data_IF_597173147659
#
_entry.id   IF_597173147659
#
_cell.length_a   1.000
_cell.length_b   1.000
_cell.length_c   1.000
_cell.angle_alpha   90.00
_cell.angle_beta   90.00
_cell.angle_gamma   90.00
#
_symmetry.space_group_name_H-M   'P 1'
#
loop_
_entity.id
_entity.type
_entity.pdbx_description
1 polymer ?
#
# COMPACT_ATOMS: atom_id res chain seq x y z
N UNK A 1 -57.21 14.20 -3.93
CA UNK A 1 -56.09 13.39 -3.32
C UNK A 1 -55.21 13.36 -4.06
N UNK A 2 -53.91 13.89 -3.82
CA UNK A 2 -52.36 13.88 -4.86
C UNK A 2 -51.77 12.74 -3.74
N UNK A 3 -51.50 11.76 -4.01
CA UNK A 3 -50.02 11.18 -3.62
C UNK A 3 -48.80 11.23 -4.88
N UNK A 4 -48.01 11.48 -4.16
CA UNK A 4 -46.27 12.02 -4.72
C UNK A 4 -45.71 11.01 -4.83
N UNK A 5 -45.35 10.26 -5.42
CA UNK A 5 -44.94 9.27 -6.29
C UNK A 5 -43.22 9.44 -5.73
N UNK A 6 -42.34 8.92 -4.98
CA UNK A 6 -41.29 9.57 -4.30
C UNK A 6 -40.11 8.55 -5.07
N UNK A 7 -38.84 9.29 -5.99
CA UNK A 7 -37.56 8.78 -6.82
C UNK A 7 -36.61 8.35 -5.84
N UNK A 8 -36.85 7.97 -4.77
CA UNK A 8 -35.43 7.52 -3.81
C UNK A 8 -34.63 5.80 -4.16
N UNK A 9 -35.59 5.19 -4.70
CA UNK A 9 -34.92 4.03 -5.36
C UNK A 9 -33.78 3.72 -6.06
N UNK A 10 -33.63 4.39 -7.08
CA UNK A 10 -32.51 4.26 -8.55
C UNK A 10 -31.38 4.81 -7.68
N UNK A 11 -30.72 5.69 -6.52
CA UNK A 11 -29.88 6.38 -6.49
C UNK A 11 -29.11 5.74 -5.49
N UNK A 12 -29.92 4.66 -4.53
CA UNK A 12 -29.34 4.03 -3.50
C UNK A 12 -28.55 2.71 -4.12
N UNK A 13 -29.38 2.06 -4.91
CA UNK A 13 -28.92 1.01 -5.89
C UNK A 13 -27.50 1.11 -6.59
N UNK A 14 -27.53 2.36 -7.22
CA UNK A 14 -26.29 2.57 -7.92
C UNK A 14 -25.11 3.00 -7.07
N UNK A 15 -25.52 3.75 -5.96
CA UNK A 15 -24.58 4.08 -4.67
C UNK A 15 -23.89 2.24 -4.38
N UNK A 16 -24.30 1.61 -4.00
CA UNK A 16 -23.92 0.02 -3.37
C UNK A 16 -23.32 -0.58 -4.48
N UNK A 17 -23.52 -0.62 -6.10
CA UNK A 17 -22.77 -0.79 -7.05
C UNK A 17 -21.34 -0.33 -6.80
N UNK A 18 -21.37 0.68 -6.80
CA UNK A 18 -19.89 1.14 -6.75
C UNK A 18 -19.04 1.29 -5.39
N UNK A 19 -19.43 1.01 -4.45
CA UNK A 19 -18.81 0.48 -3.60
C UNK A 19 -18.84 -0.79 -3.79
N UNK A 20 -19.37 -1.72 -4.05
CA UNK A 20 -18.60 -3.24 -3.84
C UNK A 20 -17.26 -3.23 -4.97
N UNK A 21 -17.25 -2.64 -6.00
CA UNK A 21 -16.49 -2.56 -7.11
C UNK A 21 -15.26 -1.60 -7.04
N UNK A 22 -15.20 -0.90 -5.81
CA UNK A 22 -14.33 -0.27 -4.81
C UNK A 22 -14.07 -1.01 -3.77
N UNK A 23 -14.48 -1.62 -3.14
CA UNK A 23 -13.91 -2.86 -2.46
C UNK A 23 -13.47 -3.67 -2.87
N UNK A 24 -13.61 -4.26 -4.03
CA UNK A 24 -13.16 -5.65 -4.81
C UNK A 24 -11.91 -5.21 -5.41
N UNK A 25 -11.41 -3.97 -5.61
CA UNK A 25 -10.27 -3.10 -6.16
C UNK A 25 -9.59 -2.52 -5.24
N UNK A 26 -9.90 -2.17 -3.97
CA UNK A 26 -9.16 -2.13 -2.88
C UNK A 26 -8.74 -3.31 -2.24
N UNK A 27 -9.36 -4.78 -2.07
CA UNK A 27 -9.07 -5.58 -2.03
C UNK A 27 -7.91 -6.43 -3.26
N UNK A 28 -8.37 -6.45 -3.78
CA UNK A 28 -6.80 -6.61 -5.08
C UNK A 28 -5.53 -5.60 -4.86
N UNK A 29 -5.88 -4.19 -4.53
CA UNK A 29 -4.79 -4.05 -4.04
C UNK A 29 -4.00 -4.44 -2.53
N UNK A 30 -4.75 -4.61 -1.94
CA UNK A 30 -3.86 -5.44 -0.33
C UNK A 30 -3.40 -6.73 -0.89
N UNK A 31 -4.12 -7.66 -1.80
CA UNK A 31 -3.46 -8.38 -1.89
C UNK A 31 -2.13 -8.72 -2.56
N UNK A 32 -2.37 -7.70 -3.88
CA UNK A 32 -0.76 -7.63 -4.43
C UNK A 32 -0.15 -6.81 -4.02
N UNK A 33 -0.60 -6.13 -3.27
CA UNK A 33 0.64 -5.15 -1.64
C UNK A 33 1.07 -6.43 -1.08
N UNK A 34 0.30 -7.63 -0.23
CA UNK A 34 1.28 -8.61 0.19
C UNK A 34 2.10 -9.99 -0.46
N UNK A 35 1.73 -9.96 -2.06
CA UNK A 35 2.90 -10.42 -2.74
C UNK A 35 3.92 -9.90 -2.75
N UNK A 36 3.74 -8.49 -3.20
CA UNK A 36 4.86 -7.30 -3.27
C UNK A 36 5.75 -7.22 -1.96
N UNK A 37 4.97 -7.95 -0.92
CA UNK A 37 5.64 -7.87 0.61
C UNK A 37 6.42 -8.62 0.96
N UNK A 38 6.07 -9.91 0.17
CA UNK A 38 7.00 -11.23 -0.26
C UNK A 38 8.17 -11.41 -1.10
N UNK A 39 8.20 -10.31 -1.71
CA UNK A 39 9.60 -10.03 -2.19
C UNK A 39 10.88 -9.09 -1.39
N UNK A 40 11.98 -9.87 -1.00
CA UNK A 40 12.98 -8.68 -0.51
C UNK A 40 13.02 -7.57 -1.05
N UNK A 41 12.79 -6.35 -0.55
CA UNK A 41 13.18 -5.17 -0.73
C UNK A 41 14.59 -5.07 -1.06
N UNK A 42 15.13 -4.87 -2.25
CA UNK A 42 16.72 -3.98 -2.38
C UNK A 42 16.97 -2.57 -1.63
N UNK A 43 16.20 -1.39 -1.41
CA UNK A 43 16.44 -1.02 -0.83
C UNK A 43 14.91 -0.27 -0.57
N UNK A 44 14.37 0.18 1.02
CA UNK A 44 13.59 0.58 1.83
C UNK A 44 12.15 1.40 1.19
N UNK A 45 12.67 1.72 0.12
CA UNK A 45 12.11 2.86 -0.78
C UNK A 45 11.12 2.31 -1.66
N UNK A 46 12.12 1.34 -2.81
CA UNK A 46 12.09 0.81 -4.04
C UNK A 46 10.73 0.16 -3.20
N UNK A 47 9.65 -0.08 -4.33
CA UNK A 47 8.70 -0.92 -5.28
C UNK A 47 8.25 -1.45 -6.35
N UNK A 48 7.85 -2.40 -6.36
CA UNK A 48 7.60 -3.06 -7.73
C UNK A 48 6.19 -2.27 -8.14
N UNK A 49 5.41 -2.14 -7.20
CA UNK A 49 4.37 -1.10 -7.83
C UNK A 49 3.28 -1.85 -7.95
N UNK A 50 3.22 -3.32 -7.99
CA UNK A 50 2.11 -3.84 -8.36
C UNK A 50 0.85 -3.99 -7.71
N UNK A 51 0.86 -2.80 -6.69
CA UNK A 51 -0.48 -2.36 -6.03
C UNK A 51 -0.69 -1.48 -6.46
N UNK A 52 -0.35 -0.58 -7.71
CA UNK A 52 -0.85 0.29 -8.40
C UNK A 52 -1.60 -0.30 -9.50
N UNK A 53 -1.70 -1.40 -9.58
CA UNK A 53 -2.41 -2.28 -11.22
C UNK A 53 -3.48 -1.63 -11.08
N UNK A 54 -4.26 -1.95 -9.88
CA UNK A 54 -5.61 -2.12 -9.67
C UNK A 54 -5.92 -0.21 -9.52
N UNK A 55 -4.88 0.73 -9.18
CA UNK A 55 -5.54 1.89 -9.49
C UNK A 55 -5.22 2.08 -11.19
N UNK A 56 -4.50 1.92 -11.60
CA UNK A 56 -4.22 1.76 -13.69
C UNK A 56 -5.76 1.40 -14.05
N UNK A 57 -6.00 0.57 -13.87
CA UNK A 57 -7.41 -0.07 -14.06
C UNK A 57 -8.76 1.18 -14.02
N UNK A 58 -8.75 1.58 -12.44
CA UNK A 58 -9.75 2.46 -11.91
C UNK A 58 -9.91 3.55 -12.68
N UNK A 59 -8.59 3.97 -12.95
CA UNK A 59 -8.50 5.59 -13.52
C UNK A 59 -9.32 5.22 -14.78
N UNK A 60 -8.93 4.00 -15.91
CA UNK A 60 -10.00 3.87 -16.92
C UNK A 60 -11.57 4.14 -16.58
N UNK A 61 -11.94 3.23 -15.23
CA UNK A 61 -13.20 3.38 -15.30
C UNK A 61 -13.64 4.05 -14.35
N UNK A 62 -13.55 4.75 -13.77
CA UNK A 62 -14.02 5.87 -12.69
C UNK A 62 -13.69 7.35 -13.04
N UNK A 63 -14.17 8.46 -12.01
CA UNK A 63 -13.74 9.49 -12.40
C UNK A 63 -13.38 9.89 -10.86
N UNK A 64 -12.90 10.91 -10.97
CA UNK A 64 -11.60 11.28 -9.90
C UNK A 64 -11.99 10.96 -8.50
N UNK A 65 -13.35 11.18 -8.22
CA UNK A 65 -13.49 10.70 -6.49
C UNK A 65 -13.63 9.40 -5.82
N UNK A 66 -13.80 8.77 -6.77
CA UNK A 66 -13.80 7.17 -6.36
C UNK A 66 -12.21 6.91 -6.72
N UNK A 67 -11.37 6.75 -7.60
CA UNK A 67 -10.19 6.54 -8.04
C UNK A 67 -9.24 7.21 -6.73
N UNK A 68 -9.58 8.41 -6.00
CA UNK A 68 -9.04 9.10 -4.72
C UNK A 68 -9.46 8.61 -3.67
N UNK A 69 -10.70 7.45 -3.85
CA UNK A 69 -10.81 7.01 -2.45
C UNK A 69 -10.43 5.48 -2.40
N UNK A 70 -9.80 4.77 -3.29
CA UNK A 70 -9.72 3.96 -4.20
C UNK A 70 -7.98 3.78 -3.47
N UNK A 71 -7.22 5.01 -3.61
CA UNK A 71 -6.17 5.13 -3.30
C UNK A 71 -5.99 5.47 -1.52
N UNK A 72 -6.78 5.67 -0.87
CA UNK A 72 -7.07 5.97 0.32
C UNK A 72 -7.10 4.73 0.56
N UNK A 73 -8.02 3.81 0.75
CA UNK A 73 -8.15 2.95 1.10
C UNK A 73 -7.00 1.90 0.60
N UNK A 74 -6.60 1.89 -0.71
CA UNK A 74 -5.08 1.30 -0.64
C UNK A 74 -3.61 1.58 0.12
N UNK A 75 -3.83 2.39 0.69
CA UNK A 75 -2.54 3.08 1.12
C UNK A 75 -2.62 2.93 2.66
N UNK A 76 -4.09 2.76 3.33
CA UNK A 76 -4.07 2.65 4.52
C UNK A 76 -4.34 1.18 5.03
N UNK A 77 -4.55 0.27 4.03
CA UNK A 77 -5.05 -1.22 4.18
C UNK A 77 -3.69 -1.43 4.09
N UNK A 78 -2.37 -1.43 3.09
CA UNK A 78 -1.20 -1.71 3.11
C UNK A 78 -0.53 -1.57 4.26
N UNK A 79 -0.50 0.05 4.93
CA UNK A 79 0.17 0.23 6.08
C UNK A 79 -0.72 -0.44 7.04
N UNK A 80 -1.52 -1.11 7.16
CA UNK A 80 -2.22 -2.23 7.87
C UNK A 80 -1.73 -3.52 7.60
N UNK A 81 -1.27 -3.86 6.82
CA UNK A 81 -1.09 -4.98 6.55
C UNK A 81 0.53 -5.19 7.23
N UNK A 82 0.99 -3.74 7.01
CA UNK A 82 2.73 -3.95 6.65
C UNK A 82 2.52 -3.71 8.72
N UNK A 83 1.98 -3.49 9.30
CA UNK A 83 2.13 -2.70 10.67
C UNK A 83 3.14 -0.94 10.67
N UNK A 84 3.00 -0.78 9.86
CA UNK A 84 3.64 0.57 9.36
C UNK A 84 2.95 1.78 9.80
N UNK A 85 1.80 1.81 10.14
CA UNK A 85 0.75 3.21 9.75
C UNK A 85 1.22 4.19 10.53
N UNK A 86 2.16 4.21 11.47
CA UNK A 86 2.71 5.57 12.18
C UNK A 86 3.96 5.17 11.84
N UNK A 87 4.34 5.04 11.03
CA UNK A 87 5.85 4.73 10.53
C UNK A 87 6.06 6.43 9.22
N UNK A 88 7.51 6.68 8.71
CA UNK A 88 7.74 7.02 7.58
C UNK A 88 7.41 6.39 6.30
N UNK A 89 6.97 4.91 6.68
CA UNK A 89 6.42 4.71 5.08
C UNK A 89 5.71 4.87 5.16
N UNK A 90 4.46 5.13 5.92
CA UNK A 90 3.30 5.36 5.52
C UNK A 90 3.00 7.00 4.66
N UNK A 91 3.85 7.77 5.16
CA UNK A 91 3.88 9.30 4.83
C UNK A 91 4.62 9.35 3.44
N UNK A 92 5.26 8.34 2.62
CA UNK A 92 5.93 8.13 1.50
C UNK A 92 4.84 7.40 0.61
N UNK A 93 3.79 6.92 1.33
CA UNK A 93 3.62 6.16 0.72
C UNK A 93 1.89 6.52 0.20
N UNK A 94 1.36 7.30 1.22
CA UNK A 94 0.17 8.20 0.96
C UNK A 94 1.00 9.48 -0.08
N UNK A 95 1.89 10.04 0.28
CA UNK A 95 2.20 11.67 -0.75
C UNK A 95 2.42 10.63 -2.01
N UNK A 96 3.11 9.81 -2.62
CA UNK A 96 3.45 9.28 -3.42
C UNK A 96 2.17 8.72 -4.27
N UNK A 97 1.34 7.81 -3.45
CA UNK A 97 0.77 6.83 -4.58
C UNK A 97 -0.62 7.80 -4.89
N UNK A 98 -0.80 9.21 -3.66
CA UNK A 98 -2.03 10.65 -4.18
C UNK A 98 -1.55 11.08 -5.76
N UNK A 99 -0.06 11.77 -5.37
CA UNK A 99 0.86 12.36 -6.47
C UNK A 99 0.79 10.97 -7.85
N UNK A 100 0.70 9.94 -7.88
CA UNK A 100 1.16 8.82 -9.39
C UNK A 100 -0.17 9.22 -9.33
N UNK A 101 -1.55 9.01 -8.49
CA UNK A 101 -2.85 8.84 -9.07
C UNK A 101 -3.39 10.40 -9.80
N UNK A 102 -3.09 11.18 -9.01
CA UNK A 102 -3.51 12.53 -9.30
C UNK A 102 -2.80 12.94 -11.08
N UNK A 103 -1.75 12.56 -11.21
CA UNK A 103 -1.21 12.14 -12.50
C UNK A 103 -1.76 11.53 -12.97
N UNK A 104 -1.79 10.81 -13.25
CA UNK A 104 -2.85 9.62 -14.24
C UNK A 104 -3.88 9.91 -14.38
N UNK A 105 -4.84 10.77 -13.16
CA UNK A 105 -5.92 11.08 -13.92
C UNK A 105 -5.99 12.52 -14.61
N UNK A 106 -5.33 13.37 -14.80
CA UNK A 106 -4.70 14.26 -15.28
C UNK A 106 -4.35 14.15 -16.82
N UNK A 107 -3.43 13.30 -16.83
CA UNK A 107 -3.14 12.65 -17.65
C UNK A 107 -3.66 11.73 -18.74
N UNK A 108 -4.77 10.88 -18.21
CA UNK A 108 -5.68 10.52 -18.65
C UNK A 108 -6.65 10.84 -19.17
N UNK A 109 -7.04 12.49 -18.17
CA UNK A 109 -8.39 13.08 -19.28
C UNK A 109 -7.36 13.99 -19.96
N UNK A 110 -6.32 14.58 -19.71
CA UNK A 110 -5.75 15.31 -21.41
C UNK A 110 -5.64 14.75 -22.66
N UNK A 111 -5.38 12.88 -22.48
CA UNK A 111 -4.71 12.72 -23.56
C UNK A 111 -5.90 11.75 -24.12
N UNK A 112 -7.04 11.29 -23.28
CA UNK A 112 -8.15 10.34 -23.85
C UNK A 112 -8.88 10.48 -24.93
N UNK A 113 -8.91 12.17 -24.94
CA UNK A 113 -9.68 12.74 -26.03
C UNK A 113 -8.89 12.26 -27.84
N UNK A 114 -7.65 11.95 -27.35
CA UNK A 114 -6.55 11.99 -28.48
C UNK A 114 -6.41 10.02 -28.91
N UNK A 115 -7.24 9.31 -28.25
CA UNK A 115 -7.46 8.02 -28.00
C UNK A 115 -5.52 7.42 -28.44
N UNK A 116 -4.57 7.78 -27.69
CA UNK A 116 -3.33 7.57 -27.88
C UNK A 116 -2.50 7.01 -26.90
N UNK A 117 -3.23 6.81 -25.32
CA UNK A 117 -2.81 6.46 -24.32
C UNK A 117 -2.40 4.96 -24.19
N UNK A 118 -1.19 4.65 -24.70
CA UNK A 118 -1.64 3.34 -24.03
C UNK A 118 -0.74 2.84 -22.56
N UNK A 119 -1.23 1.71 -21.66
CA UNK A 119 -1.56 1.64 -20.66
C UNK A 119 0.30 2.18 -19.89
N UNK A 120 1.07 1.27 -20.85
CA UNK A 120 2.74 1.67 -20.39
C UNK A 120 2.90 3.62 -20.20
N UNK A 121 2.41 4.31 -21.03
CA UNK A 121 2.30 5.63 -20.99
C UNK A 121 1.90 6.16 -19.43
N UNK A 122 0.83 5.68 -19.13
CA UNK A 122 -0.46 5.90 -18.02
C UNK A 122 0.71 5.70 -16.94
N UNK A 123 0.96 3.99 -16.92
CA UNK A 123 1.95 3.32 -15.76
C UNK A 123 2.93 4.41 -15.36
N UNK A 124 4.04 4.70 -16.50
CA UNK A 124 5.14 5.76 -16.22
C UNK A 124 5.00 6.81 -15.66
N UNK A 125 4.08 7.70 -16.61
CA UNK A 125 3.81 9.17 -15.65
C UNK A 125 3.57 9.04 -14.24
N UNK A 126 2.52 7.85 -13.35
CA UNK A 126 2.13 7.77 -12.05
C UNK A 126 3.23 7.22 -11.81
N UNK A 127 4.59 6.05 -11.80
CA UNK A 127 5.50 6.24 -11.13
C UNK A 127 7.08 7.17 -11.43
N UNK A 128 6.82 8.14 -12.53
CA UNK A 128 8.12 9.38 -12.23
C UNK A 128 7.12 10.53 -11.61
N UNK A 129 5.81 10.33 -10.99
CA UNK A 129 5.14 11.40 -10.28
C UNK A 129 5.49 10.87 -9.13
N UNK A 130 4.88 9.42 -8.52
CA UNK A 130 5.55 8.92 -7.17
C UNK A 130 6.75 9.35 -6.72
N UNK A 131 8.20 8.71 -7.66
CA UNK A 131 9.21 8.69 -7.53
C UNK A 131 9.37 10.17 -6.73
N UNK A 132 9.22 11.70 -8.16
CA UNK A 132 9.78 12.42 -8.00
C UNK A 132 9.33 13.55 -6.06
N UNK A 133 8.08 13.02 -5.71
CA UNK A 133 7.49 12.88 -4.64
C UNK A 133 8.60 12.24 -3.36
N UNK A 134 8.50 11.40 -3.86
CA UNK A 134 9.26 10.01 -2.74
C UNK A 134 11.04 11.17 -2.63
N UNK A 135 11.47 11.34 -3.42
CA UNK A 135 12.63 11.93 -3.48
C UNK A 135 12.66 13.27 -2.84
N UNK A 136 11.75 14.35 -2.94
CA UNK A 136 11.92 15.04 -2.23
C UNK A 136 11.35 14.99 -1.09
N UNK A 137 10.65 14.07 -0.35
CA UNK A 137 10.47 14.18 1.02
C UNK A 137 11.74 13.38 1.51
N UNK A 138 12.34 12.76 0.59
CA UNK A 138 13.48 11.89 1.61
C UNK A 138 14.49 12.98 1.50
N UNK A 139 14.78 14.21 0.69
CA UNK A 139 15.08 14.87 0.77
C UNK A 139 15.41 15.90 2.14
N UNK A 140 13.79 16.22 1.88
CA UNK A 140 13.26 17.62 3.22
C UNK A 140 13.14 16.37 4.85
N UNK A 141 13.47 15.16 4.60
CA UNK A 141 12.99 14.58 6.14
C UNK A 141 14.54 13.57 6.71
N UNK A 142 15.47 12.92 5.55
CA UNK A 142 16.21 12.46 5.96
C UNK A 142 17.78 12.80 5.59
N UNK A 143 17.86 12.83 4.14
CA UNK A 143 19.25 12.67 3.12
C UNK A 143 19.58 14.58 2.90
N UNK A 144 18.85 15.32 3.00
CA UNK A 144 19.33 16.44 2.69
C UNK A 144 19.78 16.36 0.98
N UNK A 145 21.26 17.37 1.18
CA UNK A 145 21.83 17.31 -0.40
C UNK A 145 22.37 15.98 -0.47
N UNK A 146 22.99 14.96 0.58
CA UNK A 146 23.02 13.73 0.19
C UNK A 146 21.48 12.77 -0.96
N UNK A 147 20.37 13.11 -1.17
CA UNK A 147 20.04 12.91 -1.73
C UNK A 147 19.97 12.43 -3.03
N UNK A 148 20.77 13.83 -3.46
CA UNK A 148 21.47 13.89 -5.53
C UNK A 148 21.96 12.91 -5.93
N UNK A 149 22.87 12.02 -4.65
CA UNK A 149 22.89 10.61 -4.69
C UNK A 149 22.33 9.18 -5.03
N UNK A 150 21.13 9.40 -4.48
CA UNK A 150 20.27 8.04 -4.38
C UNK A 150 19.01 8.78 -5.26
N UNK A 151 18.68 9.79 -6.01
CA UNK A 151 18.36 10.07 -7.22
C UNK A 151 18.00 9.60 -8.42
N UNK A 152 18.85 9.49 -9.06
CA UNK A 152 19.38 8.79 -10.18
C UNK A 152 19.13 7.55 -10.12
N UNK A 153 19.18 7.06 -9.45
CA UNK A 153 18.86 5.34 -8.98
C UNK A 153 17.48 4.82 -8.98
N UNK A 154 16.80 6.12 -8.11
CA UNK A 154 15.26 5.83 -7.47
C UNK A 154 14.79 6.25 -8.85
N UNK A 155 15.06 7.13 -10.24
CA UNK A 155 14.30 7.66 -11.10
C UNK A 155 14.76 6.08 -12.04
N UNK A 156 15.88 5.90 -12.22
CA UNK A 156 16.00 4.98 -13.09
C UNK A 156 15.27 3.36 -12.72
N UNK A 157 15.23 3.22 -11.96
CA UNK A 157 14.44 1.76 -11.01
C UNK A 157 12.78 2.12 -11.13
N UNK A 158 12.25 3.66 -10.92
CA UNK A 158 10.54 4.06 -11.09
C UNK A 158 10.47 3.91 -12.56
N UNK A 159 11.30 3.69 -13.43
CA UNK A 159 11.31 3.83 -14.75
C UNK A 159 10.84 2.65 -15.65
N UNK A 160 12.28 1.43 -15.05
CA UNK A 160 11.83 -0.12 -15.13
C UNK A 160 10.63 -0.02 -14.76
N UNK A 161 10.25 -0.21 -13.76
CA UNK A 161 9.28 -0.58 -13.11
C UNK A 161 7.60 -0.42 -13.71
N UNK A 162 7.91 1.45 -13.88
CA UNK A 162 6.96 1.83 -14.60
C UNK A 162 6.05 1.18 -16.15
N UNK A 163 7.45 1.09 -16.59
CA UNK A 163 7.58 0.63 -17.81
C UNK A 163 7.05 -1.34 -17.82
N UNK A 164 7.64 -2.12 -17.23
CA UNK A 164 7.44 -3.31 -16.73
C UNK A 164 5.88 -3.54 -16.26
N UNK A 165 5.30 -2.81 -15.30
CA UNK A 165 3.99 -2.56 -14.72
C UNK A 165 3.38 -2.28 -15.73
N UNK A 166 3.69 -1.69 -16.58
CA UNK A 166 2.46 -0.72 -17.93
C UNK A 166 2.51 -1.84 -19.06
N UNK A 167 3.43 -2.79 -18.92
CA UNK A 167 3.70 -4.04 -20.30
C UNK A 167 2.81 -4.94 -19.44
N UNK A 168 2.87 -5.17 -18.40
CA UNK A 168 1.93 -6.12 -17.63
C UNK A 168 0.39 -6.03 -17.45
N UNK A 169 -0.19 -4.57 -17.16
CA UNK A 169 -1.40 -4.02 -17.45
C UNK A 169 -2.09 -4.12 -19.01
N UNK A 170 -1.01 -4.39 -20.03
CA UNK A 170 -1.77 -4.44 -21.12
C UNK A 170 -2.20 -5.65 -21.61
N UNK A 171 -0.87 -6.75 -21.01
CA UNK A 171 -1.11 -7.99 -21.06
C UNK A 171 -2.30 -8.86 -20.40
N UNK A 172 -2.45 -8.38 -19.29
CA UNK A 172 -3.70 -8.58 -18.03
C UNK A 172 -4.77 -7.64 -18.89
N UNK A 173 -4.88 -7.17 -19.80
CA UNK A 173 -6.23 -6.37 -20.15
C UNK A 173 -6.70 -7.18 -21.50
N UNK A 174 -5.33 -7.85 -22.36
CA UNK A 174 -5.78 -8.71 -23.28
C UNK A 174 -6.36 -10.25 -23.28
N UNK A 175 -5.83 -10.62 -21.97
CA UNK A 175 -5.65 -11.99 -21.84
C UNK A 175 -7.55 -12.18 -20.50
N UNK A 176 -7.16 -10.83 -19.96
CA UNK A 176 -8.43 -11.37 -18.08
C UNK A 176 -9.70 -11.31 -18.86
N UNK A 177 -10.79 -12.37 -18.46
CA UNK A 177 -12.21 -11.98 -18.88
C UNK A 177 -12.57 -11.49 -18.20
N UNK A 178 -12.03 -12.01 -17.01
CA UNK A 178 -12.28 -10.95 -15.33
C UNK A 178 -12.62 -9.67 -15.71
N UNK A 179 -11.64 -8.66 -16.64
CA UNK A 179 -11.99 -7.73 -16.54
C UNK A 179 -12.63 -7.30 -17.48
N UNK A 180 -13.10 -7.96 -18.52
CA UNK A 180 -14.10 -7.83 -19.44
C UNK A 180 -15.54 -7.96 -18.59
N UNK A 181 -15.47 -8.79 -17.74
CA UNK A 181 -17.33 -8.73 -17.00
C UNK A 181 -17.09 -7.91 -16.06
N UNK A 182 -15.85 -7.46 -15.48
CA UNK A 182 -16.09 -5.96 -14.68
C UNK A 182 -16.38 -4.94 -14.87
N UNK A 183 -16.04 -4.23 -16.18
CA UNK A 183 -16.50 -3.62 -17.18
C UNK A 183 -17.50 -3.58 -17.35
N UNK A 184 -18.24 -4.61 -17.71
CA UNK A 184 -19.73 -4.82 -18.14
C UNK A 184 -20.84 -4.87 -16.87
N UNK A 185 -20.28 -5.25 -15.98
CA UNK A 185 -21.23 -5.27 -14.94
C UNK A 185 -21.96 -4.02 -14.46
N UNK A 186 -23.13 -4.06 -14.39
CA UNK A 186 -23.77 -2.40 -13.52
C UNK A 186 -24.83 -2.69 -12.39
N UNK A 187 -24.55 -4.29 -12.10
CA UNK A 187 -25.68 -4.38 -10.78
C UNK A 187 -25.31 -5.28 -10.17
N UNK A 188 -24.97 -5.06 -8.78
CA UNK A 188 -24.47 -6.35 -7.89
C UNK A 188 -25.53 -5.96 -6.44
N UNK A 189 -25.97 -7.06 -5.37
CA UNK A 189 -26.46 -6.62 -4.31
C UNK A 189 -25.49 -7.30 -3.10
N UNK A 190 -25.33 -5.96 -2.61
CA UNK A 190 -24.56 -6.67 -0.80
C UNK A 190 -26.02 -7.09 0.20
N UNK A 191 -25.72 -8.25 0.73
CA UNK A 191 -26.26 -8.99 2.16
C UNK A 191 -25.08 -8.72 3.20
N UNK A 192 -24.78 -7.36 3.67
CA UNK A 192 -24.03 -7.17 4.43
C UNK A 192 -24.28 -7.52 6.17
N UNK A 193 -23.72 -9.05 6.73
CA UNK A 193 -23.65 -9.28 7.88
C UNK A 193 -23.17 -8.52 8.97
N UNK A 194 -24.04 -7.65 9.68
CA UNK A 194 -23.42 -6.52 10.11
C UNK A 194 -22.56 -7.34 11.48
N UNK A 195 -21.33 -6.54 11.88
CA UNK A 195 -21.09 -6.96 12.91
C UNK A 195 -21.13 -5.90 14.24
N UNK A 196 -21.10 -6.90 15.05
CA UNK A 196 -21.52 -6.55 16.69
C UNK A 196 -20.49 -5.43 17.37
N UNK A 197 -20.95 -4.60 18.09
CA UNK A 197 -20.48 -3.54 18.39
C UNK A 197 -19.92 -4.05 19.79
N UNK A 198 -18.15 -3.68 19.52
CA UNK A 198 -18.05 -4.29 21.12
C UNK A 198 -17.35 -3.51 21.75
N UNK A 199 -17.43 -3.05 23.09
CA UNK A 199 -17.16 -1.35 24.08
C UNK A 199 -15.69 -1.69 24.16
N UNK A 200 -15.09 -0.45 23.96
CA UNK A 200 -13.49 0.03 23.85
C UNK A 200 -13.63 -0.33 25.47
N UNK A 201 -12.68 -0.92 25.55
CA UNK A 201 -11.96 -0.76 27.57
C UNK A 201 -10.70 0.32 28.06
N UNK A 202 -10.87 0.58 28.56
CA UNK A 202 -10.14 1.64 29.67
C UNK A 202 -8.78 1.50 29.18
N UNK A 203 -8.32 -0.08 29.50
CA UNK A 203 -6.84 -0.42 29.06
C UNK A 203 -5.99 -0.25 27.83
N UNK A 204 -6.77 -0.13 26.67
CA UNK A 204 -7.02 0.50 25.74
C UNK A 204 -6.34 1.70 25.24
N UNK A 205 -6.62 2.72 26.25
CA UNK A 205 -6.80 4.33 26.00
C UNK A 205 -5.22 4.27 26.62
N UNK A 206 -4.49 3.78 28.18
CA UNK A 206 -3.41 3.68 28.46
C UNK A 206 -2.85 3.26 27.69
N UNK A 207 -2.46 2.09 27.21
CA UNK A 207 -1.80 1.31 25.70
C UNK A 207 -1.33 2.49 24.56
N UNK A 208 -2.35 3.28 23.70
CA UNK A 208 -1.96 4.18 22.57
C UNK A 208 -1.32 5.49 23.66
N UNK A 209 -1.62 5.51 24.64
CA UNK A 209 -0.64 6.74 25.22
C UNK A 209 0.20 6.45 25.11
N UNK A 210 0.88 5.54 25.67
CA UNK A 210 2.33 4.91 26.41
C UNK A 210 2.76 4.45 24.59
N UNK A 211 2.43 4.14 23.95
CA UNK A 211 3.10 3.82 22.45
C UNK A 211 3.39 5.26 21.33
N UNK A 212 1.97 6.91 22.02
CA UNK A 212 2.56 7.53 21.72
C UNK A 212 3.49 8.18 22.21
N UNK A 213 3.73 8.08 23.56
CA UNK A 213 5.01 8.84 24.24
C UNK A 213 6.11 8.27 23.67
N UNK A 214 6.29 6.79 23.61
CA UNK A 214 7.19 6.01 23.64
C UNK A 214 7.73 7.00 21.59
N UNK A 215 6.88 6.96 20.77
CA UNK A 215 7.18 7.54 19.30
C UNK A 215 7.80 8.56 19.34
N UNK A 216 6.97 9.40 20.13
CA UNK A 216 7.49 10.90 20.31
C UNK A 216 9.22 11.10 20.72
N UNK A 217 9.64 10.19 22.11
CA UNK A 217 10.99 9.85 22.20
C UNK A 217 11.48 9.67 21.45
N UNK A 218 11.96 8.46 20.62
CA UNK A 218 12.35 8.25 19.42
C UNK A 218 12.60 9.20 18.69
N UNK A 219 11.45 10.24 18.15
CA UNK A 219 12.01 11.21 17.15
C UNK A 219 12.35 12.28 17.75
N UNK A 220 12.34 12.67 18.89
CA UNK A 220 13.22 13.84 19.88
C UNK A 220 14.23 13.93 20.22
N UNK A 221 14.65 12.29 21.08
CA UNK A 221 15.93 12.00 21.39
C UNK A 221 17.40 12.81 20.15
N UNK A 222 18.18 13.43 20.93
CA UNK A 222 19.56 13.27 19.70
C UNK A 222 20.51 12.36 19.91
N UNK A 223 20.30 11.52 21.05
CA UNK A 223 21.60 10.86 21.62
C UNK A 223 21.12 9.37 21.10
N UNK A 224 22.21 8.69 20.28
CA UNK A 224 22.24 7.73 20.05
C UNK A 224 21.70 6.36 20.53
N UNK A 225 22.48 6.14 21.67
CA UNK A 225 22.66 4.92 22.33
C UNK A 225 21.32 4.61 22.95
N UNK A 226 20.36 6.27 23.51
CA UNK A 226 19.25 5.75 23.98
C UNK A 226 18.32 5.32 23.19
N UNK A 227 18.35 5.85 21.73
CA UNK A 227 17.39 5.62 20.46
C UNK A 227 17.51 4.12 20.69
N UNK A 228 18.73 3.75 20.30
CA UNK A 228 19.26 2.29 19.87
C UNK A 228 18.81 1.13 21.15
N UNK A 229 18.65 1.76 22.18
CA UNK A 229 18.24 1.21 23.48
C UNK A 229 16.66 1.11 23.78
N UNK A 230 15.99 2.25 22.78
CA UNK A 230 14.37 2.21 22.50
C UNK A 230 14.25 1.14 21.90
N UNK A 231 14.80 1.20 20.74
CA UNK A 231 14.47 -0.16 19.52
C UNK A 231 14.75 -1.47 19.84
N UNK A 232 16.07 -1.75 20.76
CA UNK A 232 16.01 -3.15 21.31
C UNK A 232 14.78 -2.93 22.52
N UNK A 233 14.62 -2.75 22.85
CA UNK A 233 13.16 -2.81 24.01
C UNK A 233 12.43 -3.19 23.58
N UNK A 234 11.55 -2.04 22.26
CA UNK A 234 10.50 -2.67 21.19
C UNK A 234 11.28 -3.89 20.38
N UNK A 235 12.10 -4.23 20.33
CA UNK A 235 12.68 -5.63 19.15
C UNK A 235 12.45 -6.69 20.15
N UNK A 236 12.89 -6.71 21.33
CA UNK A 236 12.68 -7.79 22.53
C UNK A 236 10.83 -8.02 22.62
N UNK A 237 9.79 -6.26 22.88
CA UNK A 237 8.64 -6.96 23.51
C UNK A 237 8.13 -7.53 22.12
N UNK A 238 8.45 -7.02 21.23
CA UNK A 238 7.85 -7.61 19.66
C UNK A 238 8.11 -9.82 19.69
N UNK A 239 9.49 -9.90 20.03
CA UNK A 239 9.94 -10.70 20.46
C UNK A 239 9.27 -12.18 21.13
N UNK A 240 9.46 -11.40 22.07
CA UNK A 240 8.55 -11.91 23.09
C UNK A 240 6.95 -12.42 23.04
N UNK A 241 6.02 -11.42 22.35
CA UNK A 241 5.04 -11.77 21.25
C UNK A 241 4.73 -13.35 21.11
N UNK A 242 3.91 -14.28 21.56
CA UNK A 242 3.79 -15.84 21.12
C UNK A 242 3.24 -16.14 19.79
N UNK A 243 2.96 -14.95 18.78
CA UNK A 243 2.21 -14.87 17.58
C UNK A 243 3.00 -13.88 16.24
N UNK A 244 3.93 -14.83 15.51
CA UNK A 244 4.26 -14.34 14.10
C UNK A 244 5.72 -14.25 14.23
N UNK A 245 6.58 -14.91 13.13
CA UNK A 245 7.40 -15.15 12.61
C UNK A 245 7.72 -13.40 11.89
N UNK A 246 8.46 -12.85 12.79
CA UNK A 246 9.02 -10.81 12.84
C UNK A 246 10.14 -11.33 11.65
N UNK A 247 9.53 -11.25 10.48
CA UNK A 247 10.62 -10.99 9.41
C UNK A 247 11.30 -9.39 9.89
N UNK A 248 12.50 -9.90 10.31
CA UNK A 248 13.59 -8.56 10.66
C UNK A 248 14.33 -8.33 9.36
N UNK A 249 14.01 -9.16 8.37
CA UNK A 249 14.90 -8.56 7.08
C UNK A 249 14.67 -7.08 6.62
N UNK A 250 13.15 -6.53 6.90
CA UNK A 250 13.01 -5.22 6.04
C UNK A 250 14.02 -4.46 7.36
N UNK A 251 14.01 -4.25 8.77
CA UNK A 251 14.58 -3.34 9.51
C UNK A 251 16.10 -3.32 9.68
N UNK A 252 16.62 -4.53 9.09
CA UNK A 252 18.51 -4.72 8.90
C UNK A 252 18.82 -3.86 7.60
N UNK A 253 17.85 -4.12 6.81
CA UNK A 253 17.73 -3.79 5.28
C UNK A 253 17.77 -2.26 5.68
N UNK A 254 17.21 -1.76 6.05
CA UNK A 254 17.12 -0.08 5.92
C UNK A 254 17.78 0.53 7.35
N UNK A 255 18.45 -0.64 8.25
CA UNK A 255 20.11 -0.12 8.95
C UNK A 255 20.97 -0.02 7.39
N UNK A 256 21.06 -0.96 7.00
CA UNK A 256 22.16 -1.02 6.26
C UNK A 256 22.28 0.32 5.18
N UNK A 257 21.06 0.33 4.72
CA UNK A 257 20.64 1.02 3.78
C UNK A 257 21.50 2.35 3.85
N UNK A 258 20.47 3.16 4.81
CA UNK A 258 20.24 4.28 5.39
C UNK A 258 21.78 4.60 6.14
N UNK A 259 22.42 3.91 6.91
CA UNK A 259 24.05 3.77 7.42
C UNK A 259 24.68 4.27 6.34
N UNK A 260 24.47 3.33 5.29
CA UNK A 260 25.64 3.32 3.92
C UNK A 260 25.56 4.35 3.09
N UNK A 261 24.54 5.19 2.84
CA UNK A 261 24.03 6.35 2.33
C UNK A 261 24.37 7.22 2.83
N UNK A 262 24.70 7.51 4.55
CA UNK A 262 24.94 8.67 5.28
C UNK A 262 26.62 8.56 5.34
N UNK A 263 27.14 7.69 4.92
CA UNK A 263 28.84 7.58 4.84
C UNK A 263 29.32 8.25 3.72
N UNK A 264 28.42 8.00 2.34
CA UNK A 264 28.82 8.87 0.99
C UNK A 264 28.63 10.37 1.49
N UNK A 265 27.84 10.57 2.65
CA UNK A 265 28.50 12.12 2.87
C UNK A 265 29.36 12.76 4.06
N UNK A 266 30.84 12.40 3.74
CA UNK A 266 31.63 12.58 5.19
C UNK A 266 31.32 13.86 5.67
N UNK A 267 31.34 13.93 6.97
CA UNK A 267 31.89 15.23 7.96
C UNK A 267 32.51 14.58 9.28
N UNK A 268 33.00 16.04 9.73
CA UNK A 268 33.41 15.48 10.88
C UNK A 268 34.82 14.55 11.27
N UNK A 269 35.55 13.98 11.88
CA UNK A 269 36.44 12.93 12.12
C UNK A 269 36.91 11.91 11.29
N UNK A 270 37.80 11.51 10.39
CA UNK A 270 38.30 10.58 9.83
C UNK A 270 38.14 9.73 10.50
N UNK A 271 37.50 8.48 10.26
CA UNK A 271 38.22 7.09 10.86
C UNK A 271 39.01 6.24 10.10
N UNK A 272 38.51 6.19 9.12
CA UNK A 272 39.49 5.11 8.01
C UNK A 272 38.80 6.15 6.42
N UNK A 273 39.79 5.58 5.30
CA UNK A 273 39.82 5.86 4.26
C UNK A 273 40.08 4.59 3.46
N UNK A 274 39.02 4.34 2.53
CA UNK A 274 38.58 3.05 1.65
C UNK A 274 38.84 3.57 -0.12
N UNK A 275 39.59 3.01 -0.62
CA UNK A 275 39.32 3.51 -1.82
C UNK A 275 39.37 4.60 -2.44
N UNK A 276 39.76 5.71 -1.72
CA UNK A 276 39.89 7.33 -2.13
C UNK A 276 38.49 7.67 -1.22
N UNK A 277 37.58 7.38 -0.57
CA UNK A 277 36.27 7.41 -0.06
C UNK A 277 36.65 7.43 1.94
N UNK A 278 36.10 8.92 2.31
CA UNK A 278 36.22 9.06 3.78
C UNK A 278 35.65 8.56 4.55
N UNK A 279 35.48 7.90 5.47
CA UNK A 279 34.75 7.16 6.26
C UNK A 279 34.71 8.46 7.53
N UNK A 280 33.70 8.91 7.67
CA UNK A 280 33.80 9.81 8.71
C UNK A 280 33.12 9.47 10.13
N UNK A 281 33.12 9.73 11.46
CA UNK A 281 32.79 8.88 12.54
C UNK A 281 31.31 9.84 12.97
N UNK A 282 31.37 10.74 12.61
CA UNK A 282 30.29 12.13 12.79
C UNK A 282 28.92 11.65 11.12
N UNK A 283 29.49 10.89 10.22
CA UNK A 283 28.47 10.42 8.89
C UNK A 283 28.14 8.85 9.70
N UNK A 284 28.56 8.39 10.38
CA UNK A 284 28.34 6.95 10.29
C UNK A 284 27.42 6.98 12.07
N UNK A 285 27.65 7.91 12.99
CA UNK A 285 27.07 8.52 14.41
C UNK A 285 25.51 8.66 13.38
N UNK A 286 25.34 9.58 12.32
CA UNK A 286 24.27 10.43 12.20
C UNK A 286 23.46 9.64 10.96
N UNK A 287 24.43 8.18 10.60
CA UNK A 287 23.70 7.10 9.78
C UNK A 287 23.16 6.33 10.80
N UNK A 288 23.75 5.80 11.93
CA UNK A 288 23.07 4.95 12.96
C UNK A 288 21.91 5.95 13.80
N UNK A 289 21.93 7.01 13.96
CA UNK A 289 21.02 7.75 14.29
C UNK A 289 19.66 7.49 13.67
N UNK A 290 19.75 8.42 12.44
CA UNK A 290 18.87 8.12 11.59
C UNK A 290 18.05 6.52 11.11
N UNK A 291 19.00 5.80 11.44
CA UNK A 291 18.68 4.41 10.91
C UNK A 291 17.92 3.78 12.28
N UNK A 292 18.02 3.82 13.18
CA UNK A 292 17.67 3.98 14.64
C UNK A 292 16.07 4.31 14.97
N UNK A 293 15.93 5.50 14.49
CA UNK A 293 14.74 6.48 14.67
C UNK A 293 13.79 5.71 13.59
N UNK A 294 14.17 5.45 12.48
CA UNK A 294 13.39 4.91 11.18
C UNK A 294 12.53 3.74 11.80
N UNK A 295 13.85 2.79 12.01
CA UNK A 295 13.08 1.31 12.50
C UNK A 295 12.42 1.24 13.99
N UNK A 296 12.98 2.30 15.07
CA UNK A 296 12.56 2.69 16.23
C UNK A 296 11.07 3.15 15.86
N UNK A 297 10.51 3.82 14.85
CA UNK A 297 8.99 4.16 14.59
C UNK A 297 8.57 3.22 14.02
N UNK A 298 9.28 1.99 13.51
CA UNK A 298 8.43 0.78 12.64
C UNK A 298 8.06 -0.24 13.55
N UNK A 299 9.13 -0.62 14.79
CA UNK A 299 8.58 -1.55 15.55
C UNK A 299 7.96 -0.85 16.74
N UNK A 300 7.71 0.24 17.31
CA UNK A 300 6.37 0.58 17.87
C UNK A 300 5.62 0.69 16.79
N UNK A 301 5.21 1.23 15.72
CA UNK A 301 3.79 1.21 14.85
C UNK A 301 3.96 -0.66 15.03
N UNK A 302 4.39 -1.35 14.77
CA UNK A 302 4.28 -3.20 14.75
C UNK A 302 3.79 -2.96 15.98
N UNK A 303 4.21 -2.75 16.88
CA UNK A 303 3.54 -3.46 18.37
C UNK A 303 1.88 -2.70 18.47
N UNK A 304 1.79 -1.40 17.43
CA UNK A 304 0.41 -0.86 18.16
C UNK A 304 -0.98 -1.54 17.44
N UNK A 305 -0.15 -2.29 16.07
CA UNK A 305 -1.26 -2.29 15.46
C UNK A 305 -1.58 -4.41 15.55
N UNK A 306 -1.56 -4.37 16.65
CA UNK A 306 -1.72 -6.07 16.69
C UNK A 306 -2.98 -5.56 17.89
N UNK A 307 -3.18 -4.49 18.26
CA UNK A 307 -4.69 -4.36 18.66
C UNK A 307 -5.77 -4.69 17.41
N UNK A 308 -6.29 -4.98 17.64
CA UNK A 308 -8.00 -5.18 16.42
C UNK A 308 -8.64 -3.67 16.44
N UNK A 309 -8.18 -3.11 15.29
CA UNK A 309 -8.62 -1.91 14.28
C UNK A 309 -10.22 -2.32 14.05
N UNK A 310 -11.08 -2.64 14.89
CA UNK A 310 -12.48 -2.08 14.03
C UNK A 310 -12.85 -1.03 13.79
N UNK A 311 -13.63 -0.23 12.88
CA UNK A 311 -13.39 1.09 12.65
C UNK A 311 -15.09 1.23 12.59
N UNK A 312 -15.63 1.92 13.35
CA UNK A 312 -17.49 1.60 13.18
C UNK A 312 -17.74 2.60 11.99
N UNK A 313 -18.96 2.35 11.49
CA UNK A 313 -19.80 3.26 10.56
C UNK A 313 -19.35 2.64 9.11
N UNK A 314 -20.46 3.29 7.75
CA UNK A 314 -20.24 3.11 6.80
C UNK A 314 -18.65 2.65 6.50
N UNK A 315 -17.45 3.41 6.64
CA UNK A 315 -16.37 3.27 6.50
C UNK A 315 -15.99 2.40 6.99
N UNK A 316 -16.45 1.88 8.28
CA UNK A 316 -16.44 0.07 8.90
C UNK A 316 -16.77 -0.99 7.89
N UNK A 317 -17.68 -0.71 7.57
CA UNK A 317 -18.43 -1.76 6.87
C UNK A 317 -17.53 -2.01 5.24
N UNK A 318 -17.40 -0.92 4.87
CA UNK A 318 -16.49 -1.06 3.22
C UNK A 318 -15.30 -1.77 3.63
N UNK A 319 -14.56 -1.12 4.94
CA UNK A 319 -13.22 -2.04 5.12
C UNK A 319 -13.37 -3.36 5.74
N UNK A 320 -14.51 -3.83 6.08
CA UNK A 320 -14.75 -5.20 6.27
C UNK A 320 -15.19 -6.27 4.94
N UNK A 321 -15.89 -4.83 3.93
CA UNK A 321 -15.95 -6.24 2.50
C UNK A 321 -14.84 -6.56 2.07
N UNK A 322 -13.83 -5.30 2.60
CA UNK A 322 -12.66 -5.12 1.54
C UNK A 322 -11.29 -6.17 2.10
N UNK A 323 -12.05 -6.61 3.24
CA UNK A 323 -11.22 -7.48 4.54
C UNK A 323 -11.79 -8.95 3.84
N UNK A 324 -12.72 -9.26 3.55
CA UNK A 324 -13.47 -10.55 3.62
C UNK A 324 -12.94 -10.69 2.24
N UNK A 325 -13.35 -10.19 0.85
CA UNK A 325 -12.75 -10.38 -0.46
C UNK A 325 -11.48 -10.48 -0.78
N UNK A 326 -10.49 -9.75 0.69
CA UNK A 326 -9.19 -10.35 0.59
C UNK A 326 -8.43 -11.40 0.94
N UNK A 327 -9.38 -12.05 2.22
CA UNK A 327 -9.24 -13.49 2.47
C UNK A 327 -9.75 -14.26 1.47
N UNK A 328 -10.42 -14.07 0.67
CA UNK A 328 -10.83 -14.94 -0.45
C UNK A 328 -10.11 -15.07 -1.83
N UNK A 329 -9.14 -13.70 -2.02
CA UNK A 329 -8.23 -14.17 -3.08
C UNK A 329 -6.87 -14.89 -2.33
N UNK A 330 -7.24 -15.86 -1.48
CA UNK A 330 -5.61 -16.22 -1.28
C UNK A 330 -5.45 -17.46 -2.31
N UNK A 331 -4.48 -18.27 -2.54
CA UNK A 331 -4.14 -18.59 -3.58
C UNK A 331 -3.89 -20.09 -3.11
N UNK A 332 -4.23 -21.75 -3.57
CA UNK A 332 -3.17 -22.96 -2.91
C UNK A 332 -2.34 -23.16 -4.13
N UNK A 333 -1.58 -23.64 -4.26
CA UNK A 333 0.73 -24.22 -5.00
C UNK A 333 0.02 -24.76 -6.18
N UNK A 334 -1.46 -25.28 -6.19
CA UNK A 334 -1.62 -26.20 -7.13
C UNK A 334 -2.75 -25.72 -8.49
N UNK A 335 -3.58 -24.22 -8.03
CA UNK A 335 -3.84 -23.31 -9.17
C UNK A 335 -2.85 -23.14 -9.98
N UNK A 336 -1.78 -22.07 -9.25
CA UNK A 336 -0.85 -21.52 -10.43
C UNK A 336 0.27 -22.70 -11.44
N UNK A 337 -0.21 -23.95 -11.29
CA UNK A 337 0.51 -24.99 -11.71
C UNK A 337 -0.07 -25.48 -13.23
N UNK A 338 -1.26 -25.25 -12.92
CA UNK A 338 -1.99 -25.97 -14.02
C UNK A 338 -2.48 -24.88 -14.94
N UNK A 339 -2.62 -23.28 -14.65
CA UNK A 339 -2.51 -22.36 -15.48
C UNK A 339 -1.91 -21.07 -15.97
N UNK A 340 -1.14 -21.59 -15.24
CA UNK A 340 0.30 -20.10 -15.02
C UNK A 340 -0.08 -19.04 -14.10
N UNK A 341 0.85 -18.15 -13.47
CA UNK A 341 0.70 -17.34 -12.86
C UNK A 341 -0.40 -16.50 -13.41
N UNK A 342 -0.74 -15.82 -14.54
CA UNK A 342 -1.63 -14.67 -14.87
C UNK A 342 -3.10 -15.05 -14.84
N UNK A 343 -3.52 -16.70 -15.69
CA UNK A 343 -4.38 -17.48 -15.34
C UNK A 343 -5.20 -17.86 -14.25
N UNK A 344 -4.37 -18.19 -13.39
CA UNK A 344 -5.02 -18.48 -12.05
C UNK A 344 -5.19 -17.49 -11.20
N UNK A 345 -4.20 -16.05 -11.65
CA UNK A 345 -5.24 -15.37 -10.89
C UNK A 345 -6.56 -14.57 -11.48
N UNK A 346 -6.94 -14.49 -12.62
CA UNK A 346 -7.72 -14.05 -13.58
C UNK A 346 -8.99 -15.16 -13.20
N UNK A 347 -8.65 -16.92 -13.01
CA UNK A 347 -9.65 -17.18 -12.97
C UNK A 347 -10.30 -17.10 -11.75
N UNK A 348 -9.23 -17.03 -10.33
CA UNK A 348 -9.78 -16.83 -8.92
C UNK A 348 -10.78 -15.51 -9.02
N UNK A 349 -10.03 -14.48 -9.23
CA UNK A 349 -11.02 -12.86 -9.72
C UNK A 349 -12.20 -12.95 -10.39
N UNK A 350 -12.36 -13.89 -11.31
CA UNK A 350 -13.51 -14.25 -11.72
C UNK A 350 -14.68 -15.14 -10.89
N UNK A 351 -14.00 -16.14 -10.69
CA UNK A 351 -14.77 -16.74 -9.44
C UNK A 351 -15.34 -16.23 -8.62
N UNK A 352 -14.38 -15.31 -7.58
CA UNK A 352 -14.56 -14.34 -7.19
C UNK A 352 -15.85 -13.25 -7.01
N UNK A 353 -15.38 -12.89 -8.05
CA UNK A 353 -16.15 -11.66 -8.81
C UNK A 353 -17.90 -12.66 -9.08
N UNK A 354 -18.09 -13.50 -9.97
CA UNK A 354 -19.18 -14.17 -9.90
C UNK A 354 -19.75 -14.66 -9.23
N UNK A 355 -19.36 -14.99 -7.82
CA UNK A 355 -19.97 -15.40 -7.02
C UNK A 355 -20.54 -13.94 -5.96
N UNK A 356 -19.88 -13.09 -5.85
CA UNK A 356 -20.23 -11.96 -5.21
C UNK A 356 -21.39 -11.13 -6.31
N UNK A 357 -21.60 -11.41 -7.25
CA UNK A 357 -22.21 -10.60 -8.39
C UNK A 357 -23.49 -11.59 -8.86
N UNK A 358 -23.73 -12.54 -7.60
CA UNK A 358 -24.57 -13.28 -7.88
C UNK A 358 -24.88 -14.10 -9.35
N UNK A 359 -24.15 -14.34 -10.05
CA UNK A 359 -24.42 -14.32 -11.57
C UNK A 359 -24.43 -16.06 -11.42
N UNK A 360 -23.84 -16.79 -10.45
CA UNK A 360 -24.80 -18.29 -10.56
C UNK A 360 -26.44 -18.69 -10.11
N UNK A 361 -27.06 -17.55 -9.58
CA UNK A 361 -28.02 -17.79 -9.05
C UNK A 361 -29.15 -17.80 -10.78
N UNK A 362 -28.68 -16.98 -11.86
CA UNK A 362 -29.49 -16.96 -13.04
C UNK A 362 -29.49 -18.33 -14.18
N UNK A 363 -28.47 -18.89 -13.53
CA UNK A 363 -28.24 -20.42 -13.89
C UNK A 363 -28.86 -21.23 -13.72
N UNK A 364 -30.10 -21.58 -12.27
CA UNK A 364 -30.40 -22.28 -11.64
C UNK A 364 -31.93 -21.55 -11.87
N UNK A 365 -32.33 -20.56 -12.16
CA UNK A 365 -33.84 -20.23 -11.94
C UNK A 365 -34.12 -20.11 -13.86
N UNK A 366 -32.90 -20.74 -14.67
CA UNK A 366 -33.53 -20.77 -16.22
C UNK A 366 -33.47 -22.36 -16.18
N UNK A 367 -33.74 -23.48 -15.18
CA UNK A 367 -34.17 -24.83 -15.14
C UNK A 367 -34.84 -25.24 -14.58
N UNK A 368 -35.92 -24.22 -13.76
CA UNK A 368 -37.07 -24.79 -13.17
C UNK A 368 -38.54 -24.07 -14.21
#
# INVERSE_FOLDING_TARGET
>A
MQQHSAPGGKEEGVESIGEMQLAFLSAMCLFLSAVEYAVPKPLPFMRLGLANLPVIIAVKKWRFKSVVLLIALKVAGQALLSGTLFSYIFIFSVSGSFASGIVMLVFHRIFYRRKIISSIALSLSGAMANCAVQIILSSFFFFGKSTRFIAPLLCASSSVTGFLMGLFCNAFEEMSEWMKAFFSSSAVCLNPDKPEKKKISKYSILKTAFLAASMIFIITVKDVYAVWAMVLVFLALNLVKKHGNMNLLPSVVVVVSVTVFSLLTPYGKVLFELWGWKITGGALEAGLQKSGTLVGMVLVSKYFMDADIRIPGKIGDMVSSVMEIFRGMSFTRKEIKESGIMGAVDGKLLSIWKEISGANNESLSRRN
#
